data_IF_890894906093
#
_entry.id   IF_890894906093
#
_cell.length_a   1.000
_cell.length_b   1.000
_cell.length_c   1.000
_cell.angle_alpha   90.00
_cell.angle_beta   90.00
_cell.angle_gamma   90.00
#
_symmetry.space_group_name_H-M   'P 1'
#
loop_
_entity.id
_entity.type
_entity.pdbx_description
1 polymer ?
#
# COMPACT_ATOMS: atom_id res chain seq x y z
N UNK A 1 -0.07 -2.08 17.26
CA UNK A 1 -0.56 -2.58 16.26
C UNK A 1 0.73 -3.42 15.51
N UNK A 2 0.93 -4.51 15.69
CA UNK A 2 2.04 -5.47 14.99
C UNK A 2 1.68 -4.97 13.24
N UNK A 3 2.59 -4.48 12.03
CA UNK A 3 2.27 -4.75 10.90
C UNK A 3 3.10 -6.15 10.08
N UNK A 4 2.09 -6.34 9.85
CA UNK A 4 2.52 -8.02 8.98
C UNK A 4 2.67 -7.70 7.67
N UNK A 5 3.46 -8.57 7.16
CA UNK A 5 3.91 -8.71 5.75
C UNK A 5 2.64 -8.78 4.84
N UNK A 6 1.85 -9.83 5.36
CA UNK A 6 0.34 -10.41 4.95
C UNK A 6 -0.58 -9.32 5.13
N UNK A 7 -0.88 -7.98 6.21
CA UNK A 7 -1.77 -7.16 6.56
C UNK A 7 -1.33 -6.19 5.09
N UNK A 8 0.35 -5.97 5.22
CA UNK A 8 -0.05 -4.78 3.92
C UNK A 8 -0.07 -5.19 2.18
N UNK A 9 0.23 -6.20 2.25
CA UNK A 9 -0.08 -7.38 0.76
C UNK A 9 -1.57 -7.48 1.13
N UNK A 10 -2.37 -7.85 1.56
CA UNK A 10 -4.15 -7.76 1.56
C UNK A 10 -4.95 -6.31 1.65
N UNK A 11 -4.03 -5.20 2.09
CA UNK A 11 -4.53 -4.04 1.98
C UNK A 11 -3.87 -3.60 0.34
N UNK A 12 -2.98 -3.63 -0.13
CA UNK A 12 -2.59 -3.85 -1.64
C UNK A 12 -3.72 -4.32 -2.69
N UNK A 13 -3.96 -5.37 -2.01
CA UNK A 13 -4.65 -6.55 -2.97
C UNK A 13 -6.06 -6.08 -3.11
N UNK A 14 -6.45 -6.03 -2.35
CA UNK A 14 -7.89 -4.90 -1.88
C UNK A 14 -7.86 -3.69 -2.86
N UNK A 15 -6.91 -2.71 -3.04
CA UNK A 15 -6.74 -1.65 -3.63
C UNK A 15 -6.98 -1.92 -4.92
N UNK A 16 -6.21 -3.03 -5.03
CA UNK A 16 -5.94 -3.36 -6.49
C UNK A 16 -7.32 -4.11 -7.54
N UNK A 17 -7.96 -4.64 -6.29
CA UNK A 17 -9.17 -5.42 -6.90
C UNK A 17 -10.02 -4.00 -7.20
N UNK A 18 -10.35 -3.12 -6.51
CA UNK A 18 -11.06 -1.63 -6.23
C UNK A 18 -10.65 -1.31 -7.94
N UNK A 19 -9.30 -0.97 -7.98
CA UNK A 19 -8.85 -0.12 -9.00
C UNK A 19 -9.25 -0.82 -10.51
N UNK A 20 -9.29 -2.43 -10.43
CA UNK A 20 -9.85 -3.55 -11.51
C UNK A 20 -10.95 -3.43 -11.71
N UNK A 21 -11.77 -2.69 -10.81
CA UNK A 21 -12.93 -2.64 -11.25
C UNK A 21 -13.76 -1.47 -10.81
N UNK A 22 -12.75 -0.36 -11.34
CA UNK A 22 -13.05 0.84 -11.08
C UNK A 22 -14.29 1.72 -11.80
N UNK A 23 -14.88 0.99 -12.75
CA UNK A 23 -16.51 1.27 -13.75
C UNK A 23 -17.28 1.10 -12.58
N UNK A 24 -17.04 -0.20 -11.57
CA UNK A 24 -18.32 0.24 -10.14
C UNK A 24 -18.22 0.66 -9.14
N UNK A 25 -16.85 1.13 -8.95
CA UNK A 25 -16.17 1.87 -7.86
C UNK A 25 -16.45 3.31 -8.13
N UNK A 26 -15.88 3.62 -8.92
CA UNK A 26 -16.02 5.45 -9.28
C UNK A 26 -16.65 6.57 -9.01
N UNK A 27 -18.02 6.23 -8.78
CA UNK A 27 -19.01 6.85 -7.99
C UNK A 27 -19.19 6.91 -6.69
N UNK A 28 -18.12 6.25 -6.57
CA UNK A 28 -18.26 6.17 -4.99
C UNK A 28 -17.30 6.82 -4.16
N UNK A 29 -16.04 6.99 -4.90
CA UNK A 29 -14.39 7.22 -4.27
C UNK A 29 -14.53 8.58 -3.85
N UNK A 30 -14.71 9.26 -2.69
CA UNK A 30 -14.46 10.55 -1.87
C UNK A 30 -13.09 11.20 -2.30
N UNK A 31 -13.27 12.32 -3.42
CA UNK A 31 -12.22 12.91 -3.63
C UNK A 31 -11.71 13.83 -2.41
N UNK A 32 -10.41 13.34 -1.97
CA UNK A 32 -9.85 14.29 -0.99
C UNK A 32 -9.25 15.78 -1.87
N UNK A 33 -9.52 16.89 -1.30
CA UNK A 33 -9.34 18.35 -2.01
C UNK A 33 -8.22 18.53 -0.97
N UNK A 34 -7.36 18.40 -0.81
CA UNK A 34 -6.31 19.28 -0.28
C UNK A 34 -6.10 20.76 -0.74
N UNK A 35 -6.53 21.56 0.29
CA UNK A 35 -6.66 23.06 0.07
C UNK A 35 -4.96 23.42 0.48
N UNK A 36 -4.25 23.85 -0.80
CA UNK A 36 -2.78 24.11 -0.39
C UNK A 36 -2.58 25.63 -0.56
N UNK A 37 -3.70 26.53 -0.87
CA UNK A 37 -3.80 28.06 -0.82
C UNK A 37 -2.78 28.68 -1.37
N UNK A 38 -2.82 28.30 -2.62
CA UNK A 38 -1.64 28.75 -3.72
C UNK A 38 -1.93 28.20 -5.41
N UNK A 39 -1.91 26.83 -5.35
CA UNK A 39 -2.23 26.47 -6.28
C UNK A 39 -3.46 25.57 -6.70
N UNK A 40 -3.38 24.62 -8.05
CA UNK A 40 -4.30 23.68 -8.40
C UNK A 40 -4.96 22.56 -7.93
N UNK A 41 -6.05 22.04 -7.00
CA UNK A 41 -6.37 21.23 -6.16
C UNK A 41 -5.34 20.22 -6.49
N UNK A 42 -4.81 19.27 -5.35
CA UNK A 42 -4.43 17.93 -5.57
C UNK A 42 -5.23 17.16 -4.65
N UNK A 43 -6.19 16.63 -5.87
CA UNK A 43 -7.39 15.79 -5.52
C UNK A 43 -6.14 14.67 -6.01
N UNK A 44 -6.30 13.99 -4.54
CA UNK A 44 -5.67 12.45 -3.69
C UNK A 44 -6.84 11.20 -3.93
N UNK A 45 -7.09 10.58 -4.95
CA UNK A 45 -8.05 9.64 -4.73
C UNK A 45 -7.70 8.43 -3.66
N UNK A 46 -8.76 7.75 -3.14
CA UNK A 46 -8.96 7.25 -1.70
C UNK A 46 -7.57 5.70 -2.43
N UNK A 47 -7.34 5.89 -2.98
CA UNK A 47 -6.94 4.36 -4.30
C UNK A 47 -5.24 4.75 -3.76
N UNK A 48 -5.11 5.91 -4.31
CA UNK A 48 -3.42 6.43 -3.73
C UNK A 48 -3.36 6.95 -2.77
N UNK A 49 -4.28 7.23 -1.46
CA UNK A 49 -3.85 7.47 -0.62
C UNK A 49 -3.29 5.96 0.73
N UNK A 50 -4.53 5.05 -0.36
CA UNK A 50 -4.14 4.02 0.27
C UNK A 50 -2.59 2.71 -0.07
N UNK A 51 -2.03 3.05 -0.97
CA UNK A 51 -0.46 3.20 -1.98
C UNK A 51 0.34 3.54 -0.73
N UNK A 52 -0.09 4.54 -0.82
CA UNK A 52 1.30 5.40 0.42
C UNK A 52 0.84 5.04 1.74
N UNK A 53 -0.28 4.76 2.03
CA UNK A 53 -0.13 4.21 3.73
C UNK A 53 0.43 2.85 3.95
N UNK A 54 0.45 1.74 2.41
CA UNK A 54 0.97 0.90 2.40
C UNK A 54 2.93 0.92 2.28
N UNK A 55 3.09 2.00 1.47
CA UNK A 55 4.27 2.40 1.78
C UNK A 55 5.35 2.67 2.98
N UNK A 56 4.10 3.54 3.58
CA UNK A 56 4.23 3.87 5.16
C UNK A 56 4.77 2.47 6.16
N UNK A 57 3.63 1.72 5.69
CA UNK A 57 3.79 0.33 6.86
C UNK A 57 5.12 -0.55 6.32
N UNK A 58 5.14 -0.70 5.02
CA UNK A 58 6.48 -0.82 4.42
C UNK A 58 7.98 -0.74 5.42
N UNK A 59 7.77 0.78 5.05
CA UNK A 59 9.23 1.42 5.51
C UNK A 59 9.26 1.82 7.34
N UNK A 60 8.07 1.54 8.14
CA UNK A 60 8.38 1.15 9.23
C UNK A 60 8.31 -0.19 9.64
N UNK A 61 8.05 -1.39 9.14
CA UNK A 61 8.35 -2.54 9.50
C UNK A 61 9.91 -2.78 8.89
N UNK A 62 10.53 -2.56 8.00
CA UNK A 62 11.71 -2.29 7.87
C UNK A 62 12.39 -1.42 9.11
N UNK A 63 12.16 -0.65 9.36
CA UNK A 63 12.79 0.44 10.36
C UNK A 63 12.84 -0.29 12.12
N UNK A 64 11.79 -1.30 11.95
CA UNK A 64 11.55 -2.03 13.40
C UNK A 64 12.23 -3.10 13.03
N UNK A 65 12.86 -4.07 11.87
CA UNK A 65 13.11 -5.53 12.07
C UNK A 65 14.75 -5.19 11.80
N UNK A 66 15.67 -3.87 11.43
CA UNK A 66 16.31 -3.32 11.18
C UNK A 66 17.16 -2.82 12.63
N UNK A 67 15.81 -2.29 13.16
CA UNK A 67 16.22 -1.84 14.64
C UNK A 67 16.47 -3.34 15.64
N UNK A 68 15.82 -4.17 15.52
CA UNK A 68 15.81 -5.53 16.18
C UNK A 68 17.32 -6.08 15.61
N UNK A 69 17.59 -6.30 14.46
CA UNK A 69 18.87 -7.01 14.23
C UNK A 69 20.05 -6.63 14.19
N UNK A 70 20.20 -5.31 14.25
CA UNK A 70 20.95 -4.53 14.51
C UNK A 70 21.56 -4.26 12.75
N UNK A 71 20.55 -4.50 11.99
CA UNK A 71 20.63 -4.44 10.40
C UNK A 71 20.66 -3.09 9.34
N UNK A 72 20.82 -2.88 8.42
CA UNK A 72 20.78 -2.00 7.38
C UNK A 72 19.52 -1.62 6.93
N UNK A 73 18.82 -0.49 7.28
CA UNK A 73 17.63 0.05 6.99
C UNK A 73 17.52 0.11 5.17
N UNK A 74 17.76 0.15 4.78
CA UNK A 74 18.22 0.12 3.13
C UNK A 74 17.63 -1.50 2.98
N UNK A 75 18.41 -2.53 2.91
CA UNK A 75 18.38 -3.83 2.68
C UNK A 75 17.10 -4.65 3.37
N UNK A 76 17.00 -3.73 4.33
CA UNK A 76 15.73 -4.11 5.22
C UNK A 76 14.74 -4.09 4.35
N UNK A 77 14.56 -2.80 4.09
CA UNK A 77 13.24 -1.70 3.19
C UNK A 77 13.30 -3.34 1.61
N UNK A 78 14.37 -3.32 1.19
CA UNK A 78 14.49 -3.98 0.12
C UNK A 78 13.61 -5.19 0.13
N UNK A 79 14.20 -5.97 1.56
CA UNK A 79 13.66 -7.54 1.97
C UNK A 79 12.18 -7.69 2.11
N UNK A 80 12.08 -6.93 2.97
CA UNK A 80 10.41 -6.50 3.20
C UNK A 80 9.66 -6.18 1.82
N UNK A 81 9.92 -5.42 1.17
CA UNK A 81 8.84 -4.70 -0.12
C UNK A 81 9.24 -5.99 -0.50
N UNK A 82 10.22 -7.16 -1.33
CA UNK A 82 10.18 -8.49 -1.60
C UNK A 82 9.34 -9.04 -1.16
N UNK A 83 8.88 -9.72 0.37
CA UNK A 83 8.41 -10.23 0.91
C UNK A 83 6.85 -9.68 0.73
N UNK A 84 6.73 -8.67 0.83
CA UNK A 84 4.87 -7.93 0.35
C UNK A 84 4.60 -8.27 -0.68
N UNK A 85 5.66 -8.13 -1.92
CA UNK A 85 4.99 -8.41 -2.91
C UNK A 85 5.05 -9.89 -3.45
N UNK A 86 5.87 -11.12 -2.94
CA UNK A 86 5.43 -12.36 -3.03
C UNK A 86 4.60 -12.37 -2.82
N UNK A 87 4.15 -11.87 -1.11
CA UNK A 87 3.15 -12.71 -0.79
C UNK A 87 1.39 -11.99 -1.26
N UNK A 88 1.70 -10.59 -2.05
CA UNK A 88 0.68 -10.12 -2.81
C UNK A 88 0.28 -10.99 -4.05
N UNK A 89 1.42 -11.62 -4.49
CA UNK A 89 1.40 -12.52 -5.60
C UNK A 89 1.06 -13.72 -5.79
N UNK A 90 1.08 -14.50 -4.59
CA UNK A 90 -0.01 -15.46 -3.40
C UNK A 90 -1.58 -15.26 -4.18
N UNK A 91 -1.45 -13.86 -3.44
CA UNK A 91 -3.42 -13.65 -2.78
C UNK A 91 -3.79 -13.41 -4.23
N UNK A 92 -2.95 -12.57 -5.15
CA UNK A 92 -3.88 -12.23 -6.21
C UNK A 92 -3.72 -13.75 -7.37
N UNK A 93 -2.97 -14.60 -7.08
CA UNK A 93 -2.93 -15.81 -8.04
C UNK A 93 -4.40 -16.77 -7.63
N UNK A 94 -5.15 -16.52 -6.46
CA UNK A 94 -6.18 -17.26 -6.04
C UNK A 94 -7.59 -16.36 -6.10
N UNK A 95 -7.56 -15.01 -6.53
CA UNK A 95 -8.30 -14.21 -7.13
C UNK A 95 -8.71 -14.70 -8.67
N UNK A 96 -9.59 -15.41 -9.40
CA UNK A 96 -9.99 -15.56 -10.76
C UNK A 96 -10.24 -14.46 -11.25
N UNK A 97 -10.10 -13.43 -11.59
CA UNK A 97 -10.94 -12.23 -12.25
C UNK A 97 -10.01 -11.03 -12.16
N UNK A 98 -8.78 -10.86 -11.53
CA UNK A 98 -7.20 -10.12 -12.04
C UNK A 98 -7.02 -10.42 -12.90
#
# INVERSE_FOLDING_TARGET
METTVKEIASLKAETLNRLSNWDAYSDSVPKLISDTGSGTPIVIDKERLDFIKCDDMEAFLAWTRALETDGDLETTLMEVKYEVAVELAKILSVIPYL
#
